data_IF_666902786865
#
_entry.id   IF_666902786865
#
_cell.length_a   1.000
_cell.length_b   1.000
_cell.length_c   1.000
_cell.angle_alpha   90.00
_cell.angle_beta   90.00
_cell.angle_gamma   90.00
#
_symmetry.space_group_name_H-M   'P 1'
#
loop_
_entity.id
_entity.type
_entity.pdbx_description
1 polymer ?
#
# COMPACT_ATOMS: atom_id res chain seq x y z
N UNK A 1 14.32 -50.92 -29.16
CA UNK A 1 15.10 -51.82 -28.55
C UNK A 1 16.53 -51.22 -28.42
N UNK A 2 16.90 -51.31 -27.25
CA UNK A 2 16.30 -51.27 -25.51
C UNK A 2 17.27 -49.83 -25.43
N UNK A 3 16.37 -48.96 -24.72
CA UNK A 3 16.11 -48.73 -22.85
C UNK A 3 17.89 -48.58 -22.25
N UNK A 4 17.90 -47.59 -21.91
CA UNK A 4 19.32 -46.85 -20.82
C UNK A 4 18.58 -46.34 -20.02
N UNK A 5 18.16 -46.84 -19.01
CA UNK A 5 17.52 -46.02 -18.19
C UNK A 5 18.71 -45.40 -17.33
N UNK A 6 18.65 -44.21 -16.57
CA UNK A 6 19.19 -43.50 -15.76
C UNK A 6 18.49 -42.46 -15.47
N UNK A 7 18.52 -42.77 -13.84
CA UNK A 7 16.67 -42.03 -12.84
C UNK A 7 17.81 -40.63 -12.61
N UNK A 8 16.25 -40.32 -11.53
CA UNK A 8 16.30 -38.66 -11.50
C UNK A 8 17.62 -38.70 -10.17
N UNK A 9 18.27 -37.81 -10.38
CA UNK A 9 19.46 -37.28 -9.12
C UNK A 9 18.46 -36.42 -7.94
N UNK A 10 18.35 -37.97 -7.22
CA UNK A 10 17.62 -37.41 -5.63
C UNK A 10 18.59 -36.49 -4.93
N UNK A 11 18.03 -35.30 -5.02
CA UNK A 11 18.30 -34.01 -3.70
C UNK A 11 18.53 -34.37 -2.91
N UNK A 12 19.97 -35.16 -2.32
CA UNK A 12 20.07 -35.45 -1.01
C UNK A 12 19.23 -34.33 -0.26
N UNK A 13 18.71 -34.44 0.91
CA UNK A 13 18.07 -33.48 2.16
C UNK A 13 19.15 -33.84 3.12
N UNK A 14 19.15 -32.46 3.55
CA UNK A 14 20.28 -33.07 4.75
C UNK A 14 19.57 -33.70 5.86
N UNK A 15 20.48 -34.30 6.47
CA UNK A 15 20.42 -35.56 7.60
C UNK A 15 20.48 -34.93 8.68
N UNK A 16 19.11 -35.48 9.49
CA UNK A 16 18.38 -34.98 10.66
C UNK A 16 19.98 -35.18 11.91
N UNK A 17 20.22 -34.08 12.06
CA UNK A 17 21.24 -34.29 13.41
C UNK A 17 20.58 -34.58 14.82
N UNK A 18 20.00 -35.87 14.80
CA UNK A 18 20.31 -36.32 16.41
C UNK A 18 21.47 -36.38 17.43
N UNK A 19 21.50 -35.59 17.62
CA UNK A 19 22.47 -34.89 18.79
C UNK A 19 21.34 -33.23 19.49
N UNK A 20 21.34 -33.86 20.91
CA UNK A 20 20.36 -33.25 21.80
C UNK A 20 21.87 -32.23 22.69
N UNK A 21 22.33 -31.69 21.81
CA UNK A 21 23.27 -30.35 22.33
C UNK A 21 23.59 -29.72 21.65
N UNK A 22 22.23 -29.11 20.75
CA UNK A 22 22.54 -27.90 20.48
C UNK A 22 21.02 -26.75 20.61
N UNK A 23 21.05 -26.71 22.26
CA UNK A 23 19.31 -26.20 22.15
C UNK A 23 19.91 -25.05 23.33
N UNK A 24 20.72 -24.02 22.62
CA UNK A 24 21.01 -22.35 23.78
C UNK A 24 21.32 -21.47 22.29
N UNK A 25 21.16 -22.10 20.97
CA UNK A 25 22.29 -20.89 20.34
C UNK A 25 21.63 -20.15 19.29
N UNK A 26 20.38 -21.02 18.79
CA UNK A 26 19.46 -21.04 17.34
C UNK A 26 18.55 -19.52 17.53
N UNK A 27 18.17 -18.87 18.44
CA UNK A 27 17.60 -17.81 18.36
C UNK A 27 18.67 -16.08 18.26
N UNK A 28 19.88 -16.69 18.50
CA UNK A 28 20.98 -15.62 18.56
C UNK A 28 21.14 -15.50 17.00
N UNK A 29 21.01 -16.26 16.19
CA UNK A 29 21.60 -16.83 14.36
C UNK A 29 20.88 -15.79 14.05
N UNK A 30 19.60 -16.27 14.18
CA UNK A 30 17.82 -15.61 13.48
C UNK A 30 18.31 -13.70 13.29
N UNK A 31 18.96 -13.45 14.59
CA UNK A 31 18.94 -11.79 15.25
C UNK A 31 20.13 -11.26 14.36
N UNK A 32 21.44 -11.74 14.65
CA UNK A 32 22.20 -11.48 13.31
C UNK A 32 22.50 -11.82 12.25
N UNK A 33 21.56 -12.91 11.79
CA UNK A 33 21.05 -12.83 9.88
C UNK A 33 20.24 -11.80 9.60
N UNK A 34 19.17 -11.31 10.57
CA UNK A 34 18.38 -10.21 10.36
C UNK A 34 19.07 -9.15 10.12
N UNK A 35 19.95 -8.83 11.23
CA UNK A 35 21.16 -7.70 11.18
C UNK A 35 22.02 -7.87 9.99
N UNK A 36 22.40 -8.90 9.85
CA UNK A 36 23.48 -9.15 8.36
C UNK A 36 22.35 -8.67 6.87
N UNK A 37 21.46 -8.89 7.15
CA UNK A 37 20.38 -8.73 5.65
C UNK A 37 19.69 -6.96 5.94
N UNK A 38 19.73 -6.31 7.08
CA UNK A 38 19.55 -4.98 7.21
C UNK A 38 21.02 -4.04 6.62
N UNK A 39 22.44 -4.60 6.84
CA UNK A 39 23.43 -3.93 6.11
C UNK A 39 23.97 -4.56 4.20
N UNK A 40 23.37 -5.52 3.64
CA UNK A 40 23.40 -6.04 2.30
C UNK A 40 23.25 -4.08 1.72
N UNK A 41 24.13 -3.66 1.02
CA UNK A 41 23.86 -2.80 0.36
C UNK A 41 22.83 -3.33 -0.63
N UNK A 42 21.57 -1.93 -0.89
CA UNK A 42 20.45 -2.02 -1.62
C UNK A 42 20.54 -2.33 -3.01
N UNK A 43 20.38 -3.45 -3.18
CA UNK A 43 20.66 -3.83 -4.87
C UNK A 43 20.57 -2.43 -5.59
N UNK A 44 21.59 -2.45 -6.60
CA UNK A 44 21.81 -1.44 -6.88
C UNK A 44 20.70 -1.13 -8.46
N UNK A 45 19.38 -0.77 -7.67
CA UNK A 45 18.05 -0.58 -8.62
C UNK A 45 18.70 0.94 -9.36
N UNK A 46 18.58 0.99 -10.78
CA UNK A 46 18.51 1.62 -11.79
C UNK A 46 18.33 3.43 -11.32
N UNK A 47 17.54 3.45 -9.75
CA UNK A 47 17.24 4.80 -9.40
C UNK A 47 18.42 5.66 -8.24
N UNK A 48 19.37 4.97 -8.62
CA UNK A 48 20.78 6.08 -8.13
C UNK A 48 20.85 6.95 -9.09
N UNK A 49 20.37 7.48 -9.83
CA UNK A 49 21.12 8.19 -11.03
C UNK A 49 20.18 9.60 -11.23
N UNK A 50 18.96 9.93 -10.77
CA UNK A 50 17.94 10.92 -11.51
C UNK A 50 18.17 11.63 -10.27
N UNK A 51 19.64 12.37 -10.26
CA UNK A 51 20.15 13.54 -9.45
C UNK A 51 19.49 14.54 -8.76
N UNK A 52 19.00 15.26 -7.86
CA UNK A 52 17.65 16.40 -8.10
C UNK A 52 18.93 17.69 -8.21
N UNK A 53 20.01 17.53 -7.61
CA UNK A 53 21.43 18.45 -7.87
C UNK A 53 21.34 19.00 -9.34
N UNK A 54 21.36 18.25 -10.63
CA UNK A 54 20.59 18.85 -11.56
C UNK A 54 21.44 20.68 -11.73
N UNK A 55 19.62 21.08 -10.96
CA UNK A 55 20.12 22.26 -11.21
C UNK A 55 20.88 23.45 -10.48
N UNK A 56 21.64 22.74 -9.52
CA UNK A 56 22.74 23.13 -8.92
C UNK A 56 24.05 23.18 -9.23
N UNK A 57 24.20 22.80 -10.94
CA UNK A 57 25.66 22.29 -11.50
C UNK A 57 25.94 23.57 -12.05
N UNK A 58 27.10 24.03 -11.95
CA UNK A 58 27.48 25.13 -12.66
C UNK A 58 27.20 24.98 -14.01
N UNK A 59 27.20 24.13 -14.94
CA UNK A 59 26.34 24.48 -16.30
C UNK A 59 25.35 24.26 -16.54
N UNK A 60 24.56 24.60 -15.55
CA UNK A 60 22.95 25.00 -15.60
C UNK A 60 22.88 26.21 -15.07
N UNK A 61 23.61 27.21 -14.41
CA UNK A 61 24.07 28.57 -14.01
C UNK A 61 24.51 29.48 -15.33
N UNK A 62 25.73 28.48 -15.90
CA UNK A 62 25.78 29.28 -17.05
C UNK A 62 24.99 29.24 -18.15
N UNK A 63 24.27 28.33 -18.54
CA UNK A 63 23.41 28.15 -19.43
C UNK A 63 22.34 28.94 -19.33
N UNK A 64 21.26 29.24 -18.09
CA UNK A 64 20.01 29.89 -18.11
C UNK A 64 19.81 30.47 -17.18
N UNK A 65 21.18 31.01 -16.38
CA UNK A 65 21.43 31.87 -14.91
C UNK A 65 19.76 32.11 -14.37
N UNK A 66 19.66 33.07 -14.12
CA UNK A 66 18.75 33.40 -13.51
C UNK A 66 17.51 33.52 -13.73
N UNK A 67 17.10 33.40 -15.55
CA UNK A 67 16.14 32.77 -16.10
C UNK A 67 15.41 31.74 -16.07
N UNK A 68 13.93 31.93 -16.03
CA UNK A 68 13.07 30.61 -16.25
C UNK A 68 13.72 29.39 -17.45
N UNK A 69 13.81 28.49 -17.47
CA UNK A 69 14.01 27.63 -18.83
C UNK A 69 13.42 27.66 -19.77
N UNK A 70 12.12 28.26 -19.85
CA UNK A 70 11.16 28.67 -21.13
C UNK A 70 11.68 29.99 -21.67
N UNK A 71 12.05 30.93 -21.13
CA UNK A 71 12.58 32.32 -21.20
C UNK A 71 13.24 31.89 -22.58
N UNK A 72 12.90 32.80 -23.78
CA UNK A 72 13.35 33.15 -24.85
C UNK A 72 13.09 32.01 -25.95
N UNK A 73 12.31 31.03 -25.59
CA UNK A 73 11.00 30.18 -26.68
C UNK A 73 10.30 30.94 -27.22
N UNK A 74 10.34 31.17 -28.73
CA UNK A 74 9.19 31.46 -29.31
C UNK A 74 8.39 30.64 -30.20
N UNK A 75 7.15 30.37 -29.72
CA UNK A 75 6.29 29.75 -29.68
C UNK A 75 5.86 28.54 -31.73
N UNK A 76 6.61 29.14 -32.04
CA UNK A 76 6.75 27.84 -33.46
C UNK A 76 7.61 26.71 -33.36
N UNK A 77 6.29 25.72 -33.14
CA UNK A 77 6.93 24.22 -32.74
C UNK A 77 7.00 23.49 -34.08
N UNK A 78 8.29 23.71 -34.63
CA UNK A 78 8.85 22.50 -36.03
C UNK A 78 9.60 21.89 -35.46
N UNK A 79 9.41 20.68 -35.89
CA UNK A 79 10.18 19.72 -35.75
C UNK A 79 11.73 20.11 -35.24
N UNK A 80 12.25 20.61 -35.66
CA UNK A 80 14.09 21.17 -35.77
C UNK A 80 14.30 22.25 -34.59
N UNK A 81 12.55 22.61 -33.71
CA UNK A 81 12.99 23.18 -32.84
C UNK A 81 12.41 22.70 -31.15
N UNK A 82 12.95 21.66 -30.48
CA UNK A 82 11.81 20.77 -29.04
C UNK A 82 12.00 21.56 -28.60
N UNK A 83 11.12 21.41 -27.75
CA UNK A 83 10.46 21.83 -25.67
C UNK A 83 11.62 22.03 -25.33
N UNK A 84 11.63 23.24 -24.28
CA UNK A 84 12.56 23.63 -23.55
C UNK A 84 13.11 22.32 -22.58
N UNK A 85 12.09 21.59 -21.64
CA UNK A 85 12.48 20.54 -21.30
C UNK A 85 12.55 18.91 -22.69
N UNK A 86 12.63 19.12 -23.72
CA UNK A 86 12.87 17.91 -24.32
C UNK A 86 14.41 18.28 -25.18
N UNK A 87 14.86 19.88 -24.93
CA UNK A 87 16.22 19.65 -25.84
C UNK A 87 17.42 18.63 -24.97
N UNK A 88 17.16 19.42 -23.70
CA UNK A 88 17.89 19.25 -22.64
C UNK A 88 18.09 17.89 -21.96
N UNK A 89 18.55 16.45 -22.40
CA UNK A 89 18.12 15.27 -22.09
C UNK A 89 18.29 15.11 -20.16
N UNK A 90 19.26 16.22 -19.58
CA UNK A 90 19.48 16.10 -18.71
C UNK A 90 18.19 16.54 -17.60
N UNK A 91 17.87 17.32 -18.06
CA UNK A 91 16.35 17.71 -17.20
C UNK A 91 15.29 16.92 -16.87
N UNK A 92 15.20 16.06 -16.22
CA UNK A 92 14.08 15.22 -15.80
C UNK A 92 13.25 15.66 -14.93
N UNK A 93 11.94 15.94 -15.10
CA UNK A 93 10.95 16.17 -14.60
C UNK A 93 10.27 15.00 -13.82
N UNK A 94 10.87 15.82 -12.37
CA UNK A 94 10.44 14.79 -11.27
C UNK A 94 9.80 15.46 -10.38
N UNK A 95 8.81 15.16 -9.27
CA UNK A 95 8.73 15.58 -8.01
C UNK A 95 9.29 16.23 -7.10
N UNK A 96 10.38 15.69 -7.05
CA UNK A 96 11.73 15.43 -5.65
C UNK A 96 12.61 16.97 -6.54
N UNK A 97 12.41 17.32 -7.91
CA UNK A 97 13.27 18.57 -8.40
C UNK A 97 12.14 19.52 -7.88
N UNK A 98 11.62 20.36 -7.09
CA UNK A 98 10.93 21.64 -6.60
C UNK A 98 11.61 23.32 -7.53
N UNK A 99 12.88 23.10 -7.57
CA UNK A 99 13.10 24.60 -8.29
C UNK A 99 13.01 24.31 -9.42
N UNK A 100 12.83 23.00 -10.19
CA UNK A 100 12.42 23.08 -11.49
C UNK A 100 10.98 23.39 -11.80
N UNK A 101 10.24 22.89 -10.98
CA UNK A 101 8.73 22.96 -10.69
C UNK A 101 8.36 23.78 -10.36
N UNK A 102 8.92 25.02 -9.88
CA UNK A 102 8.67 26.30 -9.34
C UNK A 102 8.57 26.70 -10.08
N UNK A 103 9.56 27.18 -11.27
CA UNK A 103 9.83 27.72 -12.86
C UNK A 103 8.73 27.69 -13.98
N UNK A 104 7.61 26.39 -13.58
CA UNK A 104 6.50 26.20 -14.24
C UNK A 104 5.29 26.86 -13.27
N UNK A 105 5.12 27.42 -12.36
CA UNK A 105 4.07 28.09 -11.54
C UNK A 105 4.20 29.25 -11.03
N UNK A 106 3.15 30.24 -11.09
CA UNK A 106 3.04 31.76 -10.98
C UNK A 106 3.67 31.73 -9.30
N UNK A 107 4.63 32.56 -9.09
CA UNK A 107 4.56 32.74 -7.26
C UNK A 107 3.39 33.49 -6.88
N UNK A 108 2.95 33.80 -7.34
CA UNK A 108 1.68 34.88 -6.62
C UNK A 108 0.19 34.29 -6.41
N UNK A 109 0.07 33.01 -7.58
CA UNK A 109 -1.16 32.63 -7.79
C UNK A 109 -1.29 30.87 -7.50
N UNK A 110 0.05 30.11 -7.37
CA UNK A 110 0.15 28.79 -7.39
C UNK A 110 -0.25 28.37 -8.22
N UNK A 111 -0.70 29.17 -9.74
CA UNK A 111 -1.44 28.00 -10.95
C UNK A 111 -0.26 27.89 -11.55
N UNK A 112 -0.43 26.58 -12.56
CA UNK A 112 0.50 26.24 -13.21
C UNK A 112 0.28 26.78 -14.78
N UNK A 113 1.49 26.84 -15.11
CA UNK A 113 1.43 28.09 -16.79
C UNK A 113 0.77 26.73 -17.56
N UNK A 114 -0.09 27.39 -18.73
CA UNK A 114 -0.48 27.00 -19.43
C UNK A 114 0.54 26.83 -20.91
N UNK A 115 0.68 25.40 -21.55
CA UNK A 115 2.08 24.99 -22.49
C UNK A 115 2.33 26.13 -23.64
N UNK A 116 1.14 26.91 -23.73
CA UNK A 116 1.47 28.06 -24.63
C UNK A 116 2.03 29.37 -24.58
N UNK A 117 1.77 29.75 -23.26
CA UNK A 117 2.86 30.55 -22.61
C UNK A 117 4.39 29.97 -22.33
N UNK A 118 5.17 28.48 -21.76
CA UNK A 118 5.97 28.14 -21.16
C UNK A 118 6.41 26.93 -22.95
N UNK A 119 5.91 27.41 -23.71
CA UNK A 119 6.34 26.33 -25.06
C UNK A 119 6.67 24.72 -24.92
N UNK A 120 6.07 24.31 -23.85
CA UNK A 120 6.37 23.17 -23.76
C UNK A 120 5.22 22.09 -24.52
N UNK A 121 5.80 20.93 -24.86
CA UNK A 121 4.87 20.07 -25.62
C UNK A 121 3.72 19.36 -24.52
N UNK A 122 2.47 18.65 -25.36
CA UNK A 122 1.42 17.92 -24.02
C UNK A 122 2.03 17.50 -23.39
N UNK A 123 2.92 16.11 -24.50
CA UNK A 123 3.54 15.13 -22.93
C UNK A 123 4.11 16.01 -21.92
N UNK A 124 5.16 16.57 -22.16
CA UNK A 124 5.40 16.75 -21.15
C UNK A 124 4.89 17.90 -19.74
N UNK A 125 3.92 18.58 -20.32
CA UNK A 125 2.78 19.52 -19.73
C UNK A 125 2.12 18.72 -18.75
N UNK A 126 1.98 17.19 -19.23
CA UNK A 126 0.85 15.95 -18.41
C UNK A 126 1.96 15.39 -17.59
N UNK A 127 2.97 15.30 -17.51
CA UNK A 127 3.88 14.30 -16.56
C UNK A 127 4.17 16.75 -15.89
N UNK A 128 4.57 17.01 -15.93
CA UNK A 128 4.70 18.68 -15.61
C UNK A 128 3.51 18.74 -14.30
N UNK A 129 2.70 18.51 -14.76
CA UNK A 129 1.31 18.29 -13.97
C UNK A 129 0.74 17.38 -12.38
N UNK A 130 1.36 16.15 -13.10
CA UNK A 130 1.34 14.28 -12.16
C UNK A 130 2.53 14.91 -11.41
N UNK A 131 3.63 15.58 -11.85
CA UNK A 131 5.05 15.91 -10.76
C UNK A 131 4.26 16.84 -10.05
N UNK A 132 3.90 17.97 -10.38
CA UNK A 132 3.37 19.06 -9.22
C UNK A 132 2.55 18.44 -8.03
N UNK A 133 1.42 17.89 -8.67
CA UNK A 133 0.40 17.15 -7.67
C UNK A 133 0.95 16.16 -7.13
N UNK A 134 1.93 15.33 -7.40
CA UNK A 134 2.68 14.72 -6.22
C UNK A 134 3.67 15.18 -5.27
N UNK A 135 4.39 16.43 -5.68
CA UNK A 135 5.30 17.51 -5.09
C UNK A 135 4.32 17.87 -4.08
N UNK A 136 2.89 18.60 -4.15
CA UNK A 136 1.76 18.73 -3.36
C UNK A 136 1.39 17.41 -2.43
N UNK A 137 1.28 16.45 -2.46
CA UNK A 137 1.14 15.17 -2.03
C UNK A 137 2.21 15.23 -1.18
N UNK A 138 3.13 14.85 -1.27
CA UNK A 138 4.27 14.92 -0.58
C UNK A 138 4.85 16.28 0.09
N UNK A 139 4.00 17.28 0.19
CA UNK A 139 4.71 18.46 0.82
C UNK A 139 5.75 18.90 0.62
N UNK A 140 7.02 18.69 -0.59
CA UNK A 140 7.82 19.36 -1.09
C UNK A 140 7.50 21.02 -1.51
N UNK A 141 5.99 20.55 -2.46
CA UNK A 141 5.94 22.06 -2.77
C UNK A 141 4.54 22.99 -2.06
N UNK A 142 5.10 24.06 -1.45
CA UNK A 142 4.33 25.18 -0.83
C UNK A 142 2.95 25.52 -1.68
N UNK A 143 2.18 25.52 -1.31
CA UNK A 143 0.48 25.98 -1.88
C UNK A 143 -0.63 26.03 -0.95
N UNK A 144 -1.35 27.19 -1.32
CA UNK A 144 -2.35 27.64 -0.22
C UNK A 144 -3.76 26.36 -0.70
N UNK A 145 -3.85 26.08 1.11
CA UNK A 145 -4.62 24.99 1.16
C UNK A 145 -5.63 26.25 2.03
N UNK A 146 -7.25 26.13 1.36
CA UNK A 146 -8.05 26.72 1.59
C UNK A 146 -8.87 26.26 2.92
N UNK A 147 -9.10 26.91 4.57
CA UNK A 147 -9.82 26.51 5.35
C UNK A 147 -11.03 26.02 5.43
N UNK A 148 -11.46 24.86 5.22
CA UNK A 148 -12.47 24.23 5.08
C UNK A 148 -12.93 24.21 6.51
N UNK A 149 -13.68 24.77 6.81
CA UNK A 149 -15.10 25.14 8.29
C UNK A 149 -16.06 23.69 7.70
N UNK A 150 -16.18 22.67 8.73
CA UNK A 150 -16.72 21.70 8.16
C UNK A 150 -18.52 22.56 8.99
N UNK A 151 -19.48 22.31 8.17
CA UNK A 151 -20.55 22.89 8.69
C UNK A 151 -21.49 21.75 9.06
N UNK A 152 -21.19 21.28 10.19
CA UNK A 152 -22.06 20.23 11.15
C UNK A 152 -22.51 20.88 12.14
N UNK A 153 -23.86 21.34 12.49
CA UNK A 153 -24.76 21.46 14.33
C UNK A 153 -24.57 20.66 15.46
N UNK A 154 -23.89 19.30 14.59
CA UNK A 154 -24.32 18.18 15.77
C UNK A 154 -23.17 17.20 15.65
N UNK A 155 -21.84 17.20 16.23
CA UNK A 155 -21.10 16.24 16.14
C UNK A 155 -21.39 15.00 16.88
N UNK A 156 -22.57 14.87 17.14
CA UNK A 156 -22.76 13.96 18.32
C UNK A 156 -22.74 12.14 17.66
N UNK A 157 -22.20 11.33 18.57
CA UNK A 157 -22.36 10.22 17.77
C UNK A 157 -23.46 9.24 18.73
N UNK A 158 -24.62 9.79 18.74
CA UNK A 158 -25.41 8.88 19.23
C UNK A 158 -26.58 8.54 18.18
N UNK A 159 -26.26 8.63 16.74
CA UNK A 159 -27.09 8.47 15.65
C UNK A 159 -26.68 6.70 15.80
N UNK A 160 -28.07 5.87 15.40
CA UNK A 160 -28.16 4.30 15.75
C UNK A 160 -27.06 3.78 14.30
N UNK A 161 -26.77 4.49 13.52
CA UNK A 161 -26.20 4.12 12.04
C UNK A 161 -24.39 4.03 12.56
N UNK A 162 -24.01 4.85 13.49
CA UNK A 162 -22.68 4.75 14.38
C UNK A 162 -22.55 4.28 15.15
N UNK A 163 -23.05 4.16 16.52
CA UNK A 163 -23.36 3.26 17.55
C UNK A 163 -23.64 1.70 16.93
N UNK A 164 -23.22 0.84 18.04
CA UNK A 164 -22.69 -0.51 17.54
C UNK A 164 -24.48 -1.39 17.86
N UNK A 165 -25.32 -1.56 16.01
CA UNK A 165 -26.20 -1.77 16.18
C UNK A 165 -26.27 -3.38 16.95
N UNK A 166 -27.07 -3.65 17.49
CA UNK A 166 -27.57 -4.98 17.86
C UNK A 166 -27.53 -5.80 16.75
N UNK A 167 -26.76 -7.20 17.39
CA UNK A 167 -26.71 -8.31 16.71
C UNK A 167 -28.40 -8.75 16.12
N UNK A 168 -28.53 -8.73 15.09
CA UNK A 168 -30.01 -9.68 14.43
C UNK A 168 -30.22 -10.80 15.45
N UNK A 169 -31.42 -11.35 15.70
CA UNK A 169 -32.21 -12.56 16.12
C UNK A 169 -31.29 -13.22 15.24
N UNK A 170 -31.19 -14.28 16.18
CA UNK A 170 -30.85 -15.60 15.17
C UNK A 170 -31.97 -16.11 14.17
N UNK A 171 -31.09 -16.43 13.31
CA UNK A 171 -32.56 -16.76 12.04
C UNK A 171 -32.83 -18.48 12.32
N UNK A 172 -33.63 -18.83 12.63
CA UNK A 172 -33.92 -20.08 12.73
C UNK A 172 -33.76 -21.14 11.55
N UNK A 173 -32.46 -21.72 12.15
CA UNK A 173 -32.36 -23.17 11.08
C UNK A 173 -33.10 -23.92 10.89
N UNK A 174 -33.50 -24.08 9.55
CA UNK A 174 -34.59 -25.17 9.30
C UNK A 174 -34.38 -26.56 9.79
N UNK A 175 -35.37 -27.43 9.79
CA UNK A 175 -35.01 -28.59 10.53
C UNK A 175 -34.45 -29.25 9.31
N UNK A 176 -33.35 -30.31 9.68
CA UNK A 176 -32.70 -30.87 8.74
C UNK A 176 -33.14 -31.95 8.15
N UNK A 177 -34.72 -32.32 8.43
CA UNK A 177 -35.17 -33.10 7.38
C UNK A 177 -35.63 -32.65 5.86
N UNK A 178 -35.77 -30.71 5.92
CA UNK A 178 -36.23 -29.88 4.93
C UNK A 178 -34.85 -29.77 4.68
N UNK A 179 -33.61 -29.31 5.19
CA UNK A 179 -32.78 -29.63 4.53
C UNK A 179 -32.19 -30.31 3.77
N UNK A 180 -32.06 -31.80 4.02
CA UNK A 180 -31.99 -32.85 3.62
C UNK A 180 -32.69 -33.52 2.10
N UNK A 181 -34.09 -32.93 2.38
CA UNK A 181 -34.96 -32.81 0.86
C UNK A 181 -34.80 -32.05 -0.22
N UNK A 182 -34.18 -30.53 0.07
CA UNK A 182 -33.56 -29.75 -0.98
C UNK A 182 -32.48 -30.15 -1.38
N UNK A 183 -31.29 -30.89 -0.45
CA UNK A 183 -30.17 -31.55 -0.54
C UNK A 183 -30.48 -32.61 -1.55
N UNK A 184 -31.22 -33.12 -1.46
CA UNK A 184 -31.68 -34.21 -2.52
C UNK A 184 -32.42 -34.15 -3.51
N UNK A 185 -33.18 -32.95 -3.79
CA UNK A 185 -33.84 -32.29 -5.10
C UNK A 185 -32.91 -32.20 -6.14
N UNK A 186 -31.95 -31.06 -5.42
CA UNK A 186 -31.20 -29.84 -6.44
C UNK A 186 -29.90 -30.94 -6.38
N UNK A 187 -29.36 -31.93 -5.81
CA UNK A 187 -28.06 -32.58 -5.83
C UNK A 187 -27.31 -32.23 -6.67
N UNK A 188 -27.66 -31.60 -7.95
CA UNK A 188 -26.43 -31.94 -9.60
C UNK A 188 -26.33 -30.23 -9.60
N UNK A 189 -27.31 -28.99 -9.20
CA UNK A 189 -27.05 -27.79 -8.96
C UNK A 189 -26.73 -27.08 -7.38
N UNK A 190 -26.59 -27.92 -6.36
CA UNK A 190 -25.81 -27.62 -5.59
C UNK A 190 -24.43 -27.32 -5.28
N UNK A 191 -24.11 -26.06 -5.90
CA UNK A 191 -22.99 -25.39 -5.73
C UNK A 191 -22.66 -25.58 -3.81
N UNK A 192 -21.12 -26.25 -3.38
CA UNK A 192 -20.94 -26.31 -2.04
C UNK A 192 -20.34 -25.18 -1.39
N UNK A 193 -21.35 -24.13 -0.83
CA UNK A 193 -21.09 -23.81 -0.23
C UNK A 193 -20.87 -23.87 1.21
N UNK A 194 -19.08 -24.23 1.39
CA UNK A 194 -19.28 -24.39 3.29
C UNK A 194 -19.74 -23.69 3.91
N UNK A 195 -20.92 -24.52 4.52
CA UNK A 195 -21.27 -23.69 6.05
C UNK A 195 -20.39 -23.40 6.79
N UNK A 196 -20.41 -22.17 7.34
CA UNK A 196 -19.12 -21.77 8.21
C UNK A 196 -17.83 -22.60 7.94
N UNK A 197 -17.28 -22.10 7.09
CA UNK A 197 -15.61 -22.62 7.14
C UNK A 197 -14.96 -22.26 8.35
N UNK A 198 -14.77 -23.09 9.41
CA UNK A 198 -14.03 -23.09 10.56
C UNK A 198 -12.75 -22.41 10.09
N UNK A 199 -12.28 -20.94 10.22
CA UNK A 199 -11.23 -21.00 9.74
C UNK A 199 -10.06 -21.63 10.59
N UNK A 200 -9.23 -22.01 9.93
CA UNK A 200 -8.04 -22.99 10.38
C UNK A 200 -7.15 -21.72 10.85
N UNK A 201 -7.26 -21.76 12.08
CA UNK A 201 -6.10 -20.72 12.67
C UNK A 201 -6.52 -19.40 13.49
N UNK A 202 -7.83 -19.49 13.85
CA UNK A 202 -8.15 -18.41 14.96
C UNK A 202 -7.91 -19.28 16.52
N UNK A 203 -6.61 -18.89 17.21
CA UNK A 203 -6.44 -18.98 18.13
C UNK A 203 -7.50 -18.18 19.33
N UNK A 204 -8.34 -18.62 19.94
CA UNK A 204 -9.55 -17.95 20.56
C UNK A 204 -9.38 -18.75 22.16
N UNK A 205 -8.01 -18.94 22.37
CA UNK A 205 -7.25 -18.46 24.04
C UNK A 205 -6.84 -17.48 24.06
N UNK A 206 -7.39 -16.29 23.61
CA UNK A 206 -7.56 -15.37 25.25
C UNK A 206 -8.64 -14.41 24.76
N UNK A 207 -9.68 -14.80 25.11
CA UNK A 207 -11.16 -14.42 25.82
C UNK A 207 -11.09 -14.14 27.20
N UNK A 208 -10.81 -13.60 27.91
CA UNK A 208 -11.05 -14.29 29.56
C UNK A 208 -12.51 -13.43 29.60
N UNK A 209 -13.67 -14.27 30.15
CA UNK A 209 -15.28 -14.09 30.57
C UNK A 209 -16.23 -15.04 30.09
N UNK A 210 -16.86 -15.46 30.83
CA UNK A 210 -18.50 -16.04 30.51
C UNK A 210 -18.26 -17.61 29.03
N UNK A 211 -18.43 -18.47 30.51
CA UNK A 211 -19.29 -18.86 31.49
C UNK A 211 -18.84 -20.42 31.48
N UNK A 212 -18.18 -20.80 32.91
CA UNK A 212 -17.89 -22.02 33.64
C UNK A 212 -19.46 -22.61 33.65
N UNK A 213 -19.37 -23.76 33.76
CA UNK A 213 -20.47 -24.53 33.52
C UNK A 213 -19.88 -25.63 35.09
N UNK A 214 -20.98 -25.20 35.79
CA UNK A 214 -20.61 -26.51 37.28
C UNK A 214 -21.89 -26.27 38.07
N UNK A 215 -23.20 -27.34 37.60
CA UNK A 215 -23.27 -28.84 38.13
C UNK A 215 -24.29 -28.89 39.04
N UNK A 216 -25.17 -29.83 39.67
CA UNK A 216 -26.46 -29.99 40.18
C UNK A 216 -25.80 -30.35 41.48
N UNK A 217 -27.04 -29.82 42.31
CA UNK A 217 -26.69 -30.82 43.82
C UNK A 217 -27.49 -30.10 44.93
N UNK A 218 -28.66 -30.58 45.13
CA UNK A 218 -29.27 -29.58 45.71
C UNK A 218 -29.54 -29.58 47.27
N UNK A 219 -30.04 -28.73 48.20
CA UNK A 219 -30.27 -28.49 49.30
C UNK A 219 -31.78 -27.79 49.78
N UNK A 220 -32.59 -28.27 50.07
CA UNK A 220 -33.90 -27.79 51.13
C UNK A 220 -33.89 -26.51 52.09
N UNK A 221 -35.07 -26.01 52.08
CA UNK A 221 -35.46 -25.52 53.38
C UNK A 221 -35.52 -23.87 53.89
N UNK A 222 -36.69 -23.44 53.87
CA UNK A 222 -36.98 -21.89 54.35
C UNK A 222 -36.60 -21.91 55.89
N UNK A 223 -36.46 -20.77 56.32
CA UNK A 223 -36.85 -20.54 57.78
C UNK A 223 -36.18 -19.56 58.27
N UNK A 224 -37.13 -18.14 58.44
CA UNK A 224 -36.74 -17.11 58.94
C UNK A 224 -37.74 -16.84 60.16
N UNK A 225 -37.74 -17.03 61.48
CA UNK A 225 -37.76 -16.32 62.56
C UNK A 225 -37.75 -17.44 63.74
#
# INVERSE_FOLDING_TARGET
MKEGSSGPRLLLLPRSCSSSACCSGCSAQRWTQLQQQSQLPLPPNHALRRNPGILETVEYIERYGDKPIWFGYRGKKIAENPCPICRDQKLHVDYRNVKLLEQFICSHTGVIFHPTRTDVCMKQHKCLTQAIDQARDHGLLSFHIPLVMLQGKDYTNQHQAVTKTHPPPPCRQPPEKDIARICRIYKDYRRRIPGRHERPGQNWMECPGVWGWAAPGGAQAFGLT
#
